data_IF_896208585318
#
_entry.id   IF_896208585318
#
_cell.length_a   1.000
_cell.length_b   1.000
_cell.length_c   1.000
_cell.angle_alpha   90.00
_cell.angle_beta   90.00
_cell.angle_gamma   90.00
#
_symmetry.space_group_name_H-M   'P 1'
#
loop_
_entity.id
_entity.type
_entity.pdbx_description
1 polymer ?
#
# COMPACT_ATOMS: atom_id res chain seq x y z
N UNK A 1 -22.24 15.15 -5.91
CA UNK A 1 -21.43 15.89 -5.03
C UNK A 1 -22.08 16.89 -5.40
N UNK A 2 -21.54 18.19 -4.00
CA UNK A 2 -22.72 19.72 -4.18
C UNK A 2 -21.50 20.22 -3.29
N UNK A 3 -22.02 21.38 -3.27
CA UNK A 3 -21.43 22.77 -2.92
C UNK A 3 -21.99 23.06 -1.57
N UNK A 4 -21.58 22.74 -0.13
CA UNK A 4 -21.47 23.55 1.53
C UNK A 4 -21.07 24.60 1.42
N UNK A 5 -22.07 25.61 2.33
CA UNK A 5 -21.68 26.66 2.78
C UNK A 5 -20.67 26.93 3.16
N UNK A 6 -20.45 25.64 3.90
CA UNK A 6 -18.88 25.58 5.57
C UNK A 6 -18.08 24.84 4.53
N UNK A 7 -17.88 23.98 4.14
CA UNK A 7 -17.19 22.64 3.71
C UNK A 7 -16.80 23.25 2.13
N UNK A 8 -17.15 23.79 1.65
CA UNK A 8 -16.99 23.91 0.04
C UNK A 8 -17.46 22.66 -0.69
N UNK A 9 -16.83 22.57 -1.86
CA UNK A 9 -17.31 21.27 -3.05
C UNK A 9 -17.32 20.08 -1.67
N UNK A 10 -17.99 18.94 -1.65
CA UNK A 10 -17.98 17.81 -0.97
C UNK A 10 -18.30 16.74 -1.86
N UNK A 11 -17.28 15.54 -2.07
CA UNK A 11 -17.79 14.49 -2.87
C UNK A 11 -18.15 13.61 -1.96
N UNK A 12 -19.27 12.66 -2.17
CA UNK A 12 -19.99 11.86 -1.69
C UNK A 12 -19.91 10.16 -2.60
N UNK A 13 -19.49 9.83 -2.13
CA UNK A 13 -19.91 8.02 -2.82
C UNK A 13 -20.50 7.04 -1.46
N UNK A 14 -21.85 6.63 -2.34
CA UNK A 14 -22.59 5.47 -1.59
C UNK A 14 -23.03 6.21 -0.23
N UNK A 15 -23.14 7.60 -0.08
CA UNK A 15 -23.95 7.63 0.58
C UNK A 15 -23.00 8.52 1.85
N UNK A 16 -21.64 7.93 1.57
CA UNK A 16 -20.41 8.62 2.12
C UNK A 16 -19.67 9.84 1.77
N UNK A 17 -19.17 10.51 2.93
CA UNK A 17 -18.76 11.72 2.79
C UNK A 17 -16.87 11.07 2.39
N UNK A 18 -16.31 11.50 0.94
CA UNK A 18 -15.10 10.86 0.70
C UNK A 18 -14.32 12.39 1.16
N UNK A 19 -14.42 13.72 0.82
CA UNK A 19 -13.28 14.64 0.15
C UNK A 19 -14.53 15.64 0.92
N UNK A 20 -14.35 16.91 1.26
CA UNK A 20 -14.36 18.18 1.53
C UNK A 20 -13.27 18.89 1.18
N UNK A 21 -13.50 19.98 0.20
CA UNK A 21 -12.39 21.20 -0.05
C UNK A 21 -11.59 21.73 1.47
N UNK A 22 -12.51 21.95 2.45
CA UNK A 22 -12.20 22.22 3.64
C UNK A 22 -10.95 21.25 4.88
N UNK A 23 -11.23 20.47 4.02
CA UNK A 23 -10.25 19.07 5.04
C UNK A 23 -9.53 18.26 4.66
N UNK A 24 -9.55 18.09 3.61
CA UNK A 24 -8.93 17.14 2.51
C UNK A 24 -7.40 17.17 2.82
N UNK A 25 -7.07 18.06 3.23
CA UNK A 25 -5.53 18.14 3.72
C UNK A 25 -5.22 17.35 4.36
N UNK A 26 -5.97 17.10 5.40
CA UNK A 26 -5.54 16.07 6.45
C UNK A 26 -5.56 14.56 6.71
N UNK A 27 -6.23 14.47 5.67
CA UNK A 27 -6.25 12.95 5.11
C UNK A 27 -5.36 13.42 3.79
N UNK A 28 -4.88 13.52 2.78
CA UNK A 28 -4.58 13.53 1.47
C UNK A 28 -2.82 13.62 2.38
N UNK A 29 -2.77 14.91 3.12
CA UNK A 29 -0.98 14.81 3.44
C UNK A 29 -0.83 13.46 4.18
N UNK A 30 -1.25 13.23 4.96
CA UNK A 30 -1.35 12.18 6.47
C UNK A 30 -0.93 10.75 5.45
N UNK A 31 -1.73 10.60 4.70
CA UNK A 31 -1.69 9.16 4.17
C UNK A 31 -0.70 8.83 2.65
N UNK A 32 -0.10 10.39 2.22
CA UNK A 32 1.03 10.31 1.26
C UNK A 32 2.36 10.82 2.04
N UNK A 33 2.57 11.71 3.01
CA UNK A 33 3.57 11.65 3.81
C UNK A 33 4.32 10.56 4.72
N UNK A 34 3.37 10.30 5.82
CA UNK A 34 3.53 9.43 6.33
C UNK A 34 4.79 8.42 6.02
N UNK A 35 4.51 7.27 4.68
CA UNK A 35 5.12 6.17 4.18
C UNK A 35 6.50 7.08 3.19
N UNK A 36 6.05 8.27 2.55
CA UNK A 36 6.98 9.06 1.84
C UNK A 36 8.46 9.46 3.01
N UNK A 37 7.91 10.10 4.36
CA UNK A 37 9.33 10.19 4.91
C UNK A 37 9.91 8.92 5.38
N UNK A 38 9.23 7.53 5.96
CA UNK A 38 9.29 6.56 6.58
C UNK A 38 10.44 5.92 5.77
N UNK A 39 10.55 6.04 4.28
CA UNK A 39 11.51 5.86 3.29
C UNK A 39 12.58 6.43 3.14
N UNK A 40 13.48 5.98 2.95
CA UNK A 40 15.02 6.92 2.69
C UNK A 40 15.26 7.94 1.33
N UNK A 41 14.57 6.98 0.57
CA UNK A 41 14.86 7.68 -0.65
C UNK A 41 13.74 6.74 -1.60
N UNK A 42 12.70 7.23 -1.70
CA UNK A 42 11.16 7.10 -2.87
C UNK A 42 11.44 7.38 -3.86
N UNK A 43 11.81 6.36 -4.90
CA UNK A 43 12.05 7.05 -6.10
C UNK A 43 10.48 6.76 -7.39
N UNK A 44 9.89 5.29 -6.58
CA UNK A 44 8.77 4.28 -7.85
C UNK A 44 7.74 4.32 -6.52
N UNK A 45 7.17 5.27 -6.98
CA UNK A 45 5.25 4.83 -5.79
C UNK A 45 4.39 4.67 -6.63
N UNK A 46 3.87 3.56 -6.08
CA UNK A 46 2.46 3.00 -6.26
C UNK A 46 1.62 3.78 -5.31
N UNK A 47 -0.22 4.20 -6.11
CA UNK A 47 -0.99 4.53 -5.74
C UNK A 47 -2.04 3.82 -5.77
N UNK A 48 -2.86 3.15 -5.35
CA UNK A 48 -4.20 2.01 -5.65
C UNK A 48 -5.49 3.03 -4.91
N UNK A 49 -6.45 3.71 -6.20
CA UNK A 49 -7.39 4.38 -5.72
C UNK A 49 -7.08 5.67 -6.01
N UNK A 50 -7.52 6.70 -5.07
CA UNK A 50 -7.26 8.18 -5.01
C UNK A 50 -7.14 8.99 -6.65
N UNK A 51 -8.51 8.53 -7.21
CA UNK A 51 -9.19 9.01 -8.49
C UNK A 51 -9.02 10.54 -8.14
N UNK A 52 -9.46 10.97 -7.20
CA UNK A 52 -9.47 12.55 -6.94
C UNK A 52 -8.76 13.33 -6.77
N UNK A 53 -7.02 12.63 -6.93
CA UNK A 53 -5.87 13.48 -7.45
C UNK A 53 -4.98 13.75 -6.12
N UNK A 54 -6.12 13.82 -5.24
CA UNK A 54 -5.42 14.52 -3.76
C UNK A 54 -3.93 13.85 -3.02
N UNK A 55 -3.73 12.37 -3.19
CA UNK A 55 -2.67 11.41 -2.90
C UNK A 55 -1.51 11.78 -3.87
N UNK A 56 -2.39 12.24 -5.39
CA UNK A 56 -0.86 12.68 -6.51
C UNK A 56 -0.06 13.87 -6.24
N UNK A 57 -1.24 14.97 -5.77
CA UNK A 57 -0.78 16.56 -5.58
C UNK A 57 0.19 16.28 -4.21
N UNK A 58 0.46 15.75 -3.49
CA UNK A 58 1.18 15.32 -2.05
C UNK A 58 2.48 14.41 -2.74
N UNK A 59 2.50 13.27 -3.21
CA UNK A 59 3.55 12.71 -4.19
C UNK A 59 4.30 13.93 -4.76
N UNK A 60 3.97 14.08 -5.65
CA UNK A 60 4.53 15.29 -6.83
C UNK A 60 5.01 16.33 -5.73
N UNK A 61 5.56 16.68 -4.64
CA UNK A 61 5.64 17.42 -3.65
C UNK A 61 7.55 16.69 -3.08
N UNK A 62 6.73 15.12 -3.41
CA UNK A 62 9.32 14.86 -3.12
C UNK A 62 9.71 15.07 -4.49
N UNK A 63 10.93 15.67 -4.89
CA UNK A 63 11.47 15.64 -5.73
C UNK A 63 12.55 14.36 -6.10
N UNK A 64 12.53 14.00 -5.28
CA UNK A 64 13.08 12.64 -5.71
C UNK A 64 12.43 11.53 -6.06
N UNK A 65 10.92 11.23 -6.25
CA UNK A 65 9.93 10.87 -6.81
C UNK A 65 10.63 11.02 -7.89
N UNK A 66 10.51 9.72 -8.64
CA UNK A 66 10.85 9.55 -10.41
C UNK A 66 9.51 9.23 -10.97
N UNK A 67 8.97 8.18 -10.42
CA UNK A 67 7.51 7.84 -10.99
C UNK A 67 6.50 7.65 -10.01
N UNK A 68 5.04 8.09 -10.63
CA UNK A 68 4.21 7.63 -9.84
C UNK A 68 3.45 6.77 -10.45
N UNK A 69 2.86 5.73 -10.46
CA UNK A 69 1.38 4.76 -11.16
C UNK A 69 0.92 5.06 -10.52
N UNK A 70 -0.67 5.16 -10.77
CA UNK A 70 -1.68 5.40 -10.08
C UNK A 70 -2.87 4.31 -10.50
N UNK A 71 -3.30 3.17 -10.19
CA UNK A 71 -4.04 2.52 -10.45
C UNK A 71 -5.97 2.77 -10.14
N UNK A 72 -6.63 3.28 -10.48
CA UNK A 72 -8.00 3.49 -10.63
C UNK A 72 -9.03 2.80 -11.18
N UNK A 73 -10.14 2.04 -10.50
CA UNK A 73 -10.95 1.47 -11.02
C UNK A 73 -12.13 1.94 -11.88
N UNK A 74 -12.66 3.66 -10.81
CA UNK A 74 -13.48 4.22 -11.38
C UNK A 74 -12.92 5.70 -12.65
N UNK A 75 -13.39 5.22 -13.67
CA UNK A 75 -12.54 6.66 -14.25
C UNK A 75 -13.28 7.73 -13.89
N UNK A 76 -15.20 7.75 -13.54
CA UNK A 76 -15.91 8.44 -13.32
C UNK A 76 -15.34 9.70 -11.85
N UNK A 77 -14.55 8.46 -11.13
CA UNK A 77 -14.09 9.87 -9.87
C UNK A 77 -12.34 10.43 -10.64
N UNK A 78 -11.45 10.04 -11.16
CA UNK A 78 -11.03 11.04 -11.81
C UNK A 78 -11.41 12.28 -12.90
N UNK A 79 -12.59 12.46 -13.68
CA UNK A 79 -13.39 13.08 -14.34
C UNK A 79 -13.56 14.51 -13.63
N UNK A 80 -14.24 13.73 -12.12
CA UNK A 80 -15.52 14.09 -10.96
C UNK A 80 -14.53 14.99 -10.56
N UNK A 81 -12.77 14.78 -9.60
CA UNK A 81 -12.09 15.05 -9.43
C UNK A 81 -11.24 15.98 -10.32
N UNK A 82 -11.23 16.34 -11.21
CA UNK A 82 -10.76 17.17 -12.32
C UNK A 82 -11.49 18.37 -12.42
N UNK A 83 -12.90 18.49 -12.50
CA UNK A 83 -13.62 19.32 -12.90
C UNK A 83 -14.35 19.84 -11.60
N UNK A 84 -14.83 19.05 -9.94
CA UNK A 84 -15.13 19.73 -9.38
C UNK A 84 -14.06 20.22 -7.56
N UNK A 85 -12.74 19.70 -8.34
CA UNK A 85 -11.82 19.76 -7.37
C UNK A 85 -10.36 20.13 -8.07
N UNK A 86 -10.57 20.86 -8.49
CA UNK A 86 -9.56 21.21 -9.50
C UNK A 86 -8.03 21.79 -8.61
N UNK A 87 -8.50 22.60 -7.73
CA UNK A 87 -7.16 22.52 -6.70
C UNK A 87 -6.18 21.26 -5.89
N UNK A 88 -7.46 19.89 -5.68
CA UNK A 88 -7.27 18.66 -4.86
C UNK A 88 -6.42 17.75 -6.26
N UNK A 89 -6.95 17.98 -8.02
CA UNK A 89 -6.59 17.20 -8.53
C UNK A 89 -5.57 18.03 -9.47
N UNK A 90 -4.87 18.58 -9.19
CA UNK A 90 -4.02 19.45 -9.42
C UNK A 90 -2.93 19.02 -10.45
N UNK A 91 -2.20 18.11 -10.06
CA UNK A 91 -1.06 17.32 -10.82
C UNK A 91 -1.13 15.78 -10.90
N UNK A 92 -2.27 15.97 -12.10
CA UNK A 92 -2.42 14.64 -12.85
C UNK A 92 -1.76 15.13 -14.43
N UNK A 93 -1.10 16.22 -14.39
CA UNK A 93 -0.39 16.49 -15.83
C UNK A 93 0.91 16.39 -15.59
N UNK A 94 1.38 16.35 -14.24
CA UNK A 94 2.75 16.21 -13.55
C UNK A 94 3.77 14.73 -14.50
N UNK A 95 4.75 15.08 -15.34
CA UNK A 95 5.39 14.19 -16.07
C UNK A 95 5.75 12.56 -15.43
N UNK A 96 5.79 12.58 -14.46
CA UNK A 96 6.22 11.51 -13.38
C UNK A 96 4.89 10.77 -13.14
N UNK A 97 3.31 10.89 -13.86
CA UNK A 97 2.21 10.43 -13.46
C UNK A 97 2.15 9.68 -14.47
N UNK A 98 1.43 8.33 -14.07
CA UNK A 98 1.03 6.93 -15.09
C UNK A 98 0.22 6.06 -14.68
N UNK A 99 -1.04 6.55 -15.49
CA UNK A 99 -2.16 6.27 -14.82
C UNK A 99 -2.42 5.00 -15.41
N UNK A 100 -2.98 3.90 -14.42
CA UNK A 100 -3.52 2.51 -15.14
C UNK A 100 -5.26 2.42 -14.40
N UNK A 101 -5.91 2.36 -15.53
CA UNK A 101 -7.44 1.88 -14.85
C UNK A 101 -7.08 0.40 -14.80
N UNK A 102 -8.26 -0.28 -13.86
CA UNK A 102 -8.44 -1.11 -13.40
C UNK A 102 -8.24 -1.66 -11.60
N UNK A 103 -8.43 -3.07 -11.96
CA UNK A 103 -8.66 -3.61 -10.45
C UNK A 103 -7.23 -3.22 -9.79
N UNK A 104 -6.91 -3.01 -8.59
CA UNK A 104 -5.92 -2.40 -8.04
C UNK A 104 -5.21 -4.36 -7.74
N UNK A 105 -5.73 -4.79 -7.45
CA UNK A 105 -5.32 -6.44 -7.23
C UNK A 105 -4.64 -7.42 -7.99
N UNK A 106 -5.89 -7.18 -9.62
CA UNK A 106 -5.23 -7.02 -10.62
C UNK A 106 -3.51 -6.69 -11.24
N UNK A 107 -3.62 -5.33 -10.90
CA UNK A 107 -2.53 -4.84 -11.26
C UNK A 107 -1.26 -5.02 -10.45
N UNK A 108 -1.10 -5.41 -9.20
CA UNK A 108 -0.56 -5.37 -8.21
C UNK A 108 -0.22 -7.34 -8.29
N UNK A 109 -0.34 -8.23 -8.91
CA UNK A 109 -0.68 -9.37 -9.46
C UNK A 109 0.38 -9.39 -11.18
N UNK A 110 0.57 -8.75 -11.60
CA UNK A 110 1.53 -8.51 -12.75
C UNK A 110 2.52 -8.52 -12.85
N UNK A 111 3.74 -9.35 -13.36
CA UNK A 111 5.00 -10.22 -13.34
C UNK A 111 5.81 -8.38 -13.26
N UNK A 112 5.78 -7.39 -14.16
CA UNK A 112 6.17 -6.36 -14.69
C UNK A 112 6.23 -5.69 -13.04
N UNK A 113 5.40 -6.18 -12.12
CA UNK A 113 5.00 -4.83 -11.22
C UNK A 113 5.73 -5.89 -9.75
N UNK A 114 6.56 -6.86 -9.84
CA UNK A 114 7.03 -7.40 -8.76
C UNK A 114 8.56 -6.56 -8.27
N UNK A 115 8.63 -6.44 -7.00
CA UNK A 115 9.62 -6.06 -6.89
C UNK A 115 10.41 -4.31 -7.08
N UNK A 116 9.12 -3.76 -7.34
CA UNK A 116 9.11 -2.22 -8.27
C UNK A 116 9.18 -1.15 -7.51
N UNK A 117 8.08 -1.02 -6.41
CA UNK A 117 8.23 -0.16 -5.71
C UNK A 117 8.50 0.70 -4.68
N UNK A 118 8.87 1.24 -4.31
CA UNK A 118 9.92 2.08 -2.79
C UNK A 118 8.64 2.25 -1.88
N UNK A 119 7.12 2.70 -2.35
CA UNK A 119 6.58 3.34 -1.37
C UNK A 119 5.09 2.87 -2.55
N UNK A 120 4.14 1.97 -1.66
CA UNK A 120 2.51 1.61 -2.06
C UNK A 120 1.98 2.26 -1.03
N UNK A 121 0.74 3.23 -1.42
CA UNK A 121 -0.46 4.03 -0.81
C UNK A 121 -1.65 3.29 -1.62
N UNK A 122 -2.64 2.89 -0.41
CA UNK A 122 -3.77 2.21 -1.26
C UNK A 122 -4.89 3.52 -0.25
N UNK A 123 -5.31 4.48 -1.25
CA UNK A 123 -6.28 5.37 -1.04
C UNK A 123 -7.84 4.74 -1.44
N UNK A 124 -8.33 3.87 -0.72
CA UNK A 124 -9.50 3.12 -1.29
C UNK A 124 -11.14 3.50 -0.61
N UNK A 125 -12.03 3.81 -0.50
CA UNK A 125 -13.01 3.74 -0.01
C UNK A 125 -13.11 1.92 1.11
N UNK A 126 -14.45 2.99 2.05
CA UNK A 126 -15.07 1.88 3.33
C UNK A 126 -14.48 0.60 2.24
N UNK A 127 -14.80 -0.95 3.84
CA UNK A 127 -14.39 -1.81 2.62
C UNK A 127 -16.29 -2.63 2.38
N UNK A 128 -16.63 -1.88 1.60
CA UNK A 128 -18.06 -2.27 0.82
C UNK A 128 -17.88 -2.68 -0.74
N UNK A 129 -18.76 -3.59 -1.06
CA UNK A 129 -18.33 -3.73 -2.79
C UNK A 129 -17.06 -3.83 -3.45
N UNK A 130 -16.66 -3.59 -4.35
CA UNK A 130 -15.13 -3.94 -4.89
C UNK A 130 -14.43 -3.74 -3.51
N UNK A 131 -14.46 -2.85 -2.53
CA UNK A 131 -13.47 -2.28 -1.90
C UNK A 131 -13.06 -3.43 -1.08
N UNK A 132 -14.01 -4.44 -0.89
CA UNK A 132 -13.64 -5.39 0.46
C UNK A 132 -12.31 -6.06 0.28
N UNK A 133 -12.21 -6.30 -1.00
CA UNK A 133 -11.04 -7.12 -1.07
C UNK A 133 -9.41 -6.68 -1.08
N UNK A 134 -9.39 -5.24 -0.82
CA UNK A 134 -8.54 -4.73 -0.46
C UNK A 134 -8.06 -4.52 1.21
N UNK A 135 -9.03 -5.06 1.71
CA UNK A 135 -9.13 -5.04 3.39
C UNK A 135 -8.31 -6.89 3.73
N UNK A 136 -8.46 -7.70 2.94
CA UNK A 136 -7.79 -9.15 3.22
C UNK A 136 -5.97 -9.13 2.92
N UNK A 137 -5.96 -10.66 3.20
CA UNK A 137 -4.50 -11.21 3.83
C UNK A 137 -3.65 -11.33 1.94
N UNK A 138 -4.37 -12.02 1.19
CA UNK A 138 -3.97 -11.97 -0.10
C UNK A 138 -3.91 -10.30 -0.97
N UNK A 139 -4.72 -9.33 -0.58
CA UNK A 139 -3.96 -8.28 -1.13
C UNK A 139 -2.73 -7.66 -0.51
N UNK A 140 -2.51 -7.45 0.83
CA UNK A 140 -1.36 -7.44 1.57
C UNK A 140 -0.28 -8.23 1.18
N UNK A 141 -0.21 -9.06 0.68
CA UNK A 141 0.84 -10.26 0.02
C UNK A 141 0.94 -9.57 -1.07
N UNK A 142 -0.14 -9.31 -1.97
CA UNK A 142 0.67 -8.74 -3.03
C UNK A 142 1.22 -7.50 -3.26
N UNK A 143 0.67 -6.76 -2.75
CA UNK A 143 1.87 -5.17 -1.95
C UNK A 143 3.04 -5.34 -1.90
N UNK A 144 3.16 -6.37 -0.79
CA UNK A 144 4.67 -7.05 -0.28
C UNK A 144 5.41 -7.34 -1.72
N UNK A 145 4.42 -8.28 -2.25
CA UNK A 145 5.50 -8.65 -3.58
C UNK A 145 5.69 -7.45 -4.22
N UNK A 146 4.85 -6.99 -4.52
CA UNK A 146 5.19 -5.74 -5.06
C UNK A 146 6.30 -4.77 -4.85
N UNK A 147 6.50 -4.35 -3.64
CA UNK A 147 7.72 -3.73 -2.78
C UNK A 147 8.88 -4.01 -3.03
N UNK A 148 10.17 -3.47 -3.04
CA UNK A 148 11.37 -3.68 -3.71
C UNK A 148 11.68 -3.99 -1.49
N UNK A 149 12.61 -4.48 -1.20
CA UNK A 149 13.56 -4.64 0.15
C UNK A 149 13.24 -3.04 0.92
N UNK A 150 12.60 -3.21 1.78
CA UNK A 150 12.70 -1.93 3.03
C UNK A 150 11.51 -1.17 2.32
N UNK A 151 10.83 -1.84 1.57
CA UNK A 151 9.53 -0.56 0.99
C UNK A 151 8.53 -0.42 1.73
N UNK A 152 7.57 0.43 1.84
CA UNK A 152 6.55 1.08 3.05
C UNK A 152 5.21 1.12 1.89
N UNK A 153 4.51 0.26 2.95
CA UNK A 153 3.08 0.16 2.60
C UNK A 153 1.91 1.54 3.58
N UNK A 154 1.05 2.13 2.85
CA UNK A 154 0.36 2.96 3.64
C UNK A 154 -0.98 2.66 3.16
N UNK A 155 -2.15 2.49 4.04
CA UNK A 155 -2.96 2.08 3.45
C UNK A 155 -4.06 2.88 4.68
N UNK A 156 -5.26 3.31 4.12
CA UNK A 156 -6.88 3.73 4.87
C UNK A 156 -7.14 2.70 5.68
N UNK A 157 -7.43 2.91 6.64
CA UNK A 157 -7.72 1.37 7.41
C UNK A 157 -8.47 1.86 8.77
N UNK A 158 -9.71 2.51 8.38
CA UNK A 158 -10.87 2.56 8.73
C UNK A 158 -11.02 3.56 10.56
N UNK A 159 -12.04 3.90 11.17
CA UNK A 159 -12.11 4.09 12.51
C UNK A 159 -11.82 3.53 14.04
N UNK A 160 -10.79 3.82 14.64
CA UNK A 160 -10.44 3.00 15.96
C UNK A 160 -12.04 3.19 16.96
N UNK A 161 -12.63 3.88 16.59
CA UNK A 161 -14.12 4.50 17.24
C UNK A 161 -14.99 3.37 16.77
N UNK A 162 -15.29 2.74 15.45
CA UNK A 162 -16.31 2.26 14.77
C UNK A 162 -15.90 0.68 14.41
N UNK A 163 -14.41 0.93 13.99
CA UNK A 163 -13.97 -0.35 13.42
C UNK A 163 -12.98 -1.43 14.12
N UNK A 164 -12.49 -1.08 15.67
CA UNK A 164 -11.85 -1.19 16.07
C UNK A 164 -11.15 -3.45 15.94
N UNK A 165 -12.36 -3.75 15.43
CA UNK A 165 -11.77 -5.41 15.52
C UNK A 165 -11.63 -5.48 13.91
N UNK A 166 -12.48 -4.70 13.24
CA UNK A 166 -11.23 -4.77 11.61
C UNK A 166 -10.25 -4.63 11.66
N UNK A 167 -9.77 -3.17 12.26
CA UNK A 167 -8.51 -2.51 12.54
C UNK A 167 -7.24 -3.80 12.94
N UNK A 168 -7.69 -4.63 14.07
CA UNK A 168 -6.85 -5.73 14.86
C UNK A 168 -6.87 -7.08 13.89
N UNK A 169 -7.87 -7.00 13.23
CA UNK A 169 -7.39 -7.88 12.45
C UNK A 169 -6.56 -7.71 11.26
N UNK A 170 -6.37 -6.56 10.92
CA UNK A 170 -5.71 -5.75 9.44
C UNK A 170 -4.20 -5.72 10.42
N UNK A 171 -4.00 -5.27 11.49
CA UNK A 171 -2.62 -5.80 12.10
C UNK A 171 -2.42 -7.01 12.29
N UNK A 172 -2.75 -7.55 12.65
CA UNK A 172 -3.01 -9.30 12.51
C UNK A 172 -1.92 -10.00 10.96
N UNK A 173 -3.36 -9.78 10.52
CA UNK A 173 -2.96 -10.51 9.04
C UNK A 173 -1.67 -9.90 8.57
N UNK A 174 -1.51 -8.69 8.17
CA UNK A 174 -0.45 -7.74 7.55
C UNK A 174 0.84 -8.03 8.71
N UNK A 175 0.56 -8.56 10.17
CA UNK A 175 2.09 -8.74 10.42
C UNK A 175 2.18 -10.31 10.49
N UNK A 176 1.52 -11.15 9.41
CA UNK A 176 2.19 -12.59 9.02
C UNK A 176 2.71 -12.37 7.92
N UNK A 177 2.91 -11.08 6.90
CA UNK A 177 3.49 -10.84 5.95
C UNK A 177 4.74 -9.58 5.98
N UNK A 178 5.00 -8.35 6.69
CA UNK A 178 5.60 -7.41 6.90
C UNK A 178 6.29 -7.83 8.09
N UNK A 179 7.05 -7.03 7.99
CA UNK A 179 8.60 -6.61 8.93
C UNK A 179 8.09 -6.21 10.54
N UNK A 180 7.56 -4.86 10.31
CA UNK A 180 6.66 -3.56 10.91
C UNK A 180 5.44 -3.73 10.18
N UNK A 181 4.56 -3.64 11.60
CA UNK A 181 2.97 -2.81 11.18
C UNK A 181 2.53 -2.14 12.01
N UNK A 182 2.43 -0.96 12.00
CA UNK A 182 1.89 0.61 13.30
C UNK A 182 0.67 1.02 12.41
N UNK A 183 0.11 1.04 12.93
CA UNK A 183 -1.74 2.03 13.25
C UNK A 183 -1.02 3.35 13.79
N UNK A 184 -1.80 4.19 12.46
CA UNK A 184 -1.60 5.90 12.90
C UNK A 184 -2.92 6.26 12.56
N UNK A 185 -3.36 7.46 13.19
CA UNK A 185 -4.76 8.12 13.42
C UNK A 185 -4.19 9.54 12.62
N UNK A 186 -5.14 10.38 12.06
CA UNK A 186 -5.46 11.72 11.75
C UNK A 186 -6.65 12.09 11.93
N UNK A 187 -6.83 13.52 12.34
CA UNK A 187 -8.21 14.47 12.35
C UNK A 187 -8.76 14.66 10.89
N UNK A 188 -10.27 14.06 10.40
CA UNK A 188 -10.69 14.45 9.82
C UNK A 188 -12.47 14.94 10.08
N UNK A 189 -12.50 16.47 10.45
CA UNK A 189 -13.81 16.66 10.63
C UNK A 189 -15.18 16.56 10.11
N UNK A 190 -15.28 16.23 8.65
CA UNK A 190 -16.11 15.49 7.96
C UNK A 190 -16.29 13.64 8.45
N UNK A 191 -15.30 13.43 8.36
CA UNK A 191 -15.50 11.73 8.26
C UNK A 191 -16.38 11.30 9.66
N UNK A 192 -16.63 9.99 9.40
CA UNK A 192 -17.40 9.44 10.73
C UNK A 192 -16.61 9.71 11.89
N UNK A 193 -16.81 9.81 13.32
CA UNK A 193 -16.25 10.06 14.71
C UNK A 193 -15.39 10.93 14.28
N UNK A 194 -14.91 11.60 13.10
CA UNK A 194 -14.09 13.22 13.23
C UNK A 194 -12.42 12.41 12.66
N UNK A 195 -12.24 11.26 12.78
CA UNK A 195 -11.02 11.33 12.32
C UNK A 195 -10.95 9.41 11.26
N UNK A 196 -10.07 9.18 11.08
CA UNK A 196 -9.61 7.90 10.30
C UNK A 196 -8.06 7.47 10.67
N UNK A 197 -8.04 5.83 10.90
CA UNK A 197 -6.73 5.22 10.79
C UNK A 197 -5.80 5.49 9.70
N UNK A 198 -4.82 4.64 9.74
CA UNK A 198 -3.93 4.56 8.40
C UNK A 198 -3.02 3.42 9.03
N UNK A 199 -2.61 2.18 8.48
CA UNK A 199 -2.35 1.41 8.48
C UNK A 199 -0.81 1.47 8.04
N UNK A 200 0.78 1.41 8.46
CA UNK A 200 1.51 0.99 8.02
C UNK A 200 2.12 0.08 8.12
N UNK A 201 2.68 -0.10 6.97
CA UNK A 201 3.86 -1.45 7.14
C UNK A 201 4.50 -1.34 5.89
N UNK A 202 5.64 -2.20 6.67
CA UNK A 202 7.24 -2.16 5.84
C UNK A 202 7.45 -3.71 6.00
N UNK A 203 8.05 -3.93 4.39
CA UNK A 203 8.57 -5.05 3.72
C UNK A 203 10.13 -5.46 4.35
N UNK A 204 10.42 -6.68 4.46
CA UNK A 204 11.66 -7.18 5.22
C UNK A 204 12.59 -6.97 4.48
N UNK A 205 13.67 -6.70 4.74
CA UNK A 205 14.99 -6.39 4.16
C UNK A 205 16.27 -7.59 4.51
N UNK A 206 16.64 -8.29 3.53
CA UNK A 206 17.72 -8.86 3.84
C UNK A 206 18.69 -8.49 4.83
N UNK A 207 19.12 -9.37 6.02
CA UNK A 207 20.17 -8.82 6.43
C UNK A 207 20.32 -7.27 7.49
N UNK A 208 19.56 -6.62 7.32
CA UNK A 208 19.18 -5.47 8.08
C UNK A 208 17.84 -5.18 8.77
N UNK A 209 17.70 -4.88 9.94
CA UNK A 209 16.75 -4.37 10.78
C UNK A 209 15.93 -3.20 9.57
N UNK A 210 14.96 -3.26 9.83
CA UNK A 210 13.68 -2.54 8.74
C UNK A 210 13.49 -1.46 9.77
N UNK A 211 13.59 0.12 9.38
CA UNK A 211 12.68 0.99 10.08
C UNK A 211 11.69 1.15 10.07
N UNK A 212 10.92 1.41 12.20
CA UNK A 212 9.48 1.80 11.98
C UNK A 212 9.31 2.85 11.03
N UNK A 213 7.89 2.53 10.87
CA UNK A 213 7.48 4.23 10.56
C UNK A 213 7.05 5.31 11.32
N UNK A 214 7.23 5.00 12.93
CA UNK A 214 6.95 5.98 13.44
C UNK A 214 7.34 7.17 13.73
N UNK A 215 8.65 7.01 13.40
CA UNK A 215 9.89 8.15 13.50
C UNK A 215 9.81 8.39 11.69
N UNK A 216 9.86 9.99 11.28
CA UNK A 216 10.32 9.91 10.19
C UNK A 216 12.07 9.95 9.75
N UNK A 217 12.66 8.70 9.06
CA UNK A 217 13.86 9.03 8.45
C UNK A 217 14.63 10.25 7.66
N UNK A 218 13.71 10.68 7.28
CA UNK A 218 13.49 12.03 6.46
C UNK A 218 12.67 13.43 7.43
N UNK A 219 13.12 14.38 7.55
CA UNK A 219 12.48 15.47 7.95
C UNK A 219 11.91 16.31 6.86
N UNK A 220 11.04 16.85 7.27
CA UNK A 220 10.81 18.23 6.13
C UNK A 220 11.35 19.38 6.19
N UNK A 221 12.39 19.37 4.96
CA UNK A 221 13.27 20.49 4.96
C UNK A 221 12.60 22.08 5.16
N UNK A 222 13.31 23.07 6.09
CA UNK A 222 12.61 24.17 6.54
C UNK A 222 12.44 24.76 5.55
N UNK A 223 13.01 25.00 4.13
CA UNK A 223 12.29 25.87 3.12
C UNK A 223 11.10 25.19 3.01
N UNK A 224 10.78 24.18 3.08
CA UNK A 224 9.49 23.47 2.97
C UNK A 224 8.36 23.45 3.21
N UNK A 225 8.38 23.69 4.62
CA UNK A 225 7.57 23.39 5.98
C UNK A 225 6.06 24.49 4.86
N UNK A 226 6.08 25.44 4.31
CA UNK A 226 4.49 26.42 3.89
C UNK A 226 4.27 25.27 2.91
N UNK A 227 4.71 24.18 2.57
CA UNK A 227 4.24 23.69 1.01
C UNK A 227 3.41 22.45 2.06
N UNK A 228 3.18 22.38 2.99
CA UNK A 228 2.28 21.66 3.70
C UNK A 228 1.18 22.56 5.03
N UNK A 229 -0.06 21.67 4.54
CA UNK A 229 -1.05 22.46 5.54
C UNK A 229 -1.58 21.91 6.44
N UNK A 230 -1.22 20.65 6.68
CA UNK A 230 -1.36 19.81 7.83
C UNK A 230 -0.43 19.01 8.24
N UNK A 231 0.91 18.50 7.51
CA UNK A 231 1.42 17.44 7.52
C UNK A 231 2.52 18.26 8.37
N UNK A 232 3.25 17.56 9.66
CA UNK A 232 4.82 18.22 10.09
C UNK A 232 5.39 16.88 10.45
N UNK A 233 6.91 16.95 10.61
CA UNK A 233 7.57 16.07 11.16
C UNK A 233 6.86 15.50 12.76
N UNK A 234 6.30 16.67 13.13
CA UNK A 234 6.16 16.49 14.90
C UNK A 234 5.16 15.80 14.79
N UNK A 235 3.92 16.14 13.72
CA UNK A 235 2.45 15.65 13.83
C UNK A 235 2.37 14.02 13.21
N UNK A 236 3.96 13.87 12.33
CA UNK A 236 4.14 12.26 12.05
C UNK A 236 4.20 11.18 13.30
N UNK A 237 5.18 11.90 14.15
CA UNK A 237 5.07 10.70 15.42
C UNK A 237 4.26 10.76 16.23
N UNK A 238 3.09 12.21 16.21
CA UNK A 238 2.66 12.10 17.38
C UNK A 238 0.90 11.34 16.30
N UNK A 239 0.73 11.18 15.31
CA UNK A 239 0.17 10.28 14.91
C UNK A 239 -0.16 8.78 15.04
N UNK A 240 0.86 8.31 15.74
CA UNK A 240 1.05 7.07 16.48
C UNK A 240 0.56 6.73 17.69
N UNK A 241 0.48 7.61 18.32
CA UNK A 241 0.06 8.12 19.56
C UNK A 241 -1.33 7.40 19.87
N UNK A 242 -1.49 6.63 19.96
CA UNK A 242 -2.76 5.75 20.37
C UNK A 242 -3.43 6.29 21.75
N UNK A 243 -4.89 6.05 21.89
CA UNK A 243 -5.61 5.89 23.32
C UNK A 243 -5.33 4.61 23.58
N UNK A 244 -5.20 3.97 25.05
CA UNK A 244 -4.72 3.10 26.01
C UNK A 244 -5.34 2.00 25.20
N UNK A 245 -6.75 1.89 24.98
CA UNK A 245 -7.77 0.33 24.48
C UNK A 245 -7.08 0.06 22.95
N UNK A 246 -6.64 1.10 22.21
CA UNK A 246 -6.46 0.57 21.07
C UNK A 246 -4.94 0.25 21.12
N UNK A 247 -4.10 1.10 21.73
CA UNK A 247 -2.43 0.31 21.58
C UNK A 247 -2.51 -1.18 22.60
N UNK A 248 -3.71 -0.93 23.24
CA UNK A 248 -3.61 -2.48 23.60
C UNK A 248 -4.03 -3.56 22.69
N UNK A 249 -5.34 -3.19 22.13
CA UNK A 249 -5.75 -4.08 21.22
C UNK A 249 -4.79 -4.50 19.68
N UNK A 250 -3.94 -3.09 18.97
CA UNK A 250 -3.15 -3.73 18.49
C UNK A 250 -2.31 -4.47 18.96
N UNK A 251 -1.20 -3.87 19.99
CA UNK A 251 -0.38 -4.93 20.08
C UNK A 251 -0.68 -6.42 20.54
N UNK A 252 -1.91 -7.00 21.22
CA UNK A 252 -2.65 -7.97 21.10
C UNK A 252 -2.64 -8.63 19.60
N UNK A 253 -3.10 -8.07 18.73
CA UNK A 253 -3.26 -8.55 17.76
C UNK A 253 -1.83 -8.61 17.37
N UNK A 254 -0.74 -8.12 17.29
CA UNK A 254 0.81 -8.22 16.61
C UNK A 254 1.22 -9.88 17.55
N UNK A 255 1.18 -9.59 18.80
CA UNK A 255 1.33 -10.89 19.69
C UNK A 255 0.21 -12.59 19.02
N UNK A 256 -0.60 -11.92 18.64
CA UNK A 256 -1.33 -13.13 18.54
C UNK A 256 -0.54 -13.90 16.93
N UNK A 257 -0.48 -13.10 16.35
CA UNK A 257 0.59 -13.11 15.11
C UNK A 257 1.82 -13.68 15.39
N UNK A 258 1.91 -13.28 15.57
CA UNK A 258 3.40 -13.87 16.55
C UNK A 258 3.59 -15.48 16.80
N UNK A 259 2.86 -15.59 17.72
CA UNK A 259 2.08 -16.75 17.91
C UNK A 259 2.04 -18.23 17.49
N UNK A 260 0.85 -17.56 16.24
CA UNK A 260 0.65 -18.34 15.18
C UNK A 260 2.09 -18.68 14.27
N UNK A 261 3.08 -17.20 13.79
CA UNK A 261 4.63 -17.57 13.48
C UNK A 261 5.17 -19.11 13.74
N UNK A 262 5.21 -18.44 15.39
CA UNK A 262 5.74 -19.56 15.55
C UNK A 262 5.83 -20.79 15.85
N UNK A 263 4.10 -20.95 16.27
CA UNK A 263 3.40 -22.45 16.06
C UNK A 263 3.92 -23.10 14.82
N UNK A 264 3.78 -22.60 13.64
CA UNK A 264 3.62 -22.86 12.18
C UNK A 264 5.13 -23.22 11.95
N UNK A 265 5.72 -22.62 12.44
CA UNK A 265 7.58 -22.90 12.47
C UNK A 265 8.14 -24.27 13.17
N UNK A 266 7.10 -24.38 14.04
CA UNK A 266 7.44 -25.86 14.83
C UNK A 266 7.31 -26.85 14.57
N UNK A 267 5.60 -26.90 13.95
CA UNK A 267 4.91 -27.58 12.97
C UNK A 267 5.28 -27.87 11.82
N UNK A 268 5.90 -27.35 11.34
CA UNK A 268 6.23 -27.52 9.60
C UNK A 268 7.49 -28.94 9.56
N UNK A 269 6.57 -29.66 8.23
CA UNK A 269 7.07 -30.66 8.39
C UNK A 269 9.24 -30.94 7.77
N UNK A 270 9.58 -31.69 8.78
CA UNK A 270 11.28 -31.20 8.09
C UNK A 270 10.81 -31.59 6.66
N UNK A 271 11.36 -30.48 5.99
CA UNK A 271 11.60 -30.90 4.19
C UNK A 271 12.58 -31.49 4.15
N UNK A 272 12.75 -32.59 3.82
CA UNK A 272 13.40 -33.18 2.92
C UNK A 272 14.74 -33.05 2.57
N UNK A 273 15.87 -32.39 2.97
CA UNK A 273 16.96 -31.84 2.53
C UNK A 273 18.30 -32.64 2.47
N UNK A 274 18.79 -32.68 1.58
CA UNK A 274 19.58 -33.18 1.06
C UNK A 274 19.37 -34.14 0.21
N UNK A 275 18.88 -34.33 -1.35
CA UNK A 275 19.17 -35.32 -2.29
C UNK A 275 21.03 -35.25 -2.49
N UNK A 276 21.10 -36.61 -1.66
CA UNK A 276 22.86 -36.62 -2.28
C UNK A 276 23.06 -36.85 -3.86
N UNK A 277 23.76 -36.01 -4.31
CA UNK A 277 24.63 -35.97 -5.61
C UNK A 277 24.86 -37.35 -5.62
N UNK A 278 24.29 -38.24 -6.27
CA UNK A 278 24.99 -39.55 -6.74
C UNK A 278 25.86 -39.58 -7.84
N UNK A 279 27.27 -39.65 -7.60
CA UNK A 279 28.15 -39.28 -8.89
C UNK A 279 28.08 -40.71 -9.62
N UNK A 280 27.74 -41.10 -10.38
CA UNK A 280 27.73 -41.63 -11.94
C UNK A 280 29.26 -41.43 -12.87
N UNK A 281 29.76 -42.03 -12.82
CA UNK A 281 31.12 -42.29 -13.42
C UNK A 281 30.55 -43.53 -14.72
N UNK A 282 31.06 -42.97 -15.77
CA UNK A 282 31.63 -43.50 -16.91
C UNK A 282 30.80 -44.33 -17.81
N UNK A 283 30.27 -44.74 -18.55
CA UNK A 283 30.56 -45.81 -20.05
C UNK A 283 30.30 -45.43 -21.10
N UNK A 284 31.47 -45.20 -22.31
CA UNK A 284 30.52 -45.42 -23.56
C UNK A 284 30.61 -46.52 -24.02
N UNK A 285 29.57 -46.83 -25.14
CA UNK A 285 29.81 -46.98 -26.56
C UNK A 285 28.47 -46.98 -27.10
N UNK A 286 28.49 -46.47 -28.65
CA UNK A 286 28.39 -46.90 -29.91
C UNK A 286 27.40 -47.56 -30.20
N UNK A 287 26.34 -47.07 -31.18
CA UNK A 287 26.12 -47.33 -32.48
C UNK A 287 25.16 -47.41 -32.60
N UNK A 288 24.39 -46.62 -33.93
CA UNK A 288 24.53 -46.67 -35.36
C UNK A 288 23.42 -46.79 -35.98
N UNK A 289 22.84 -46.73 -36.82
CA UNK A 289 22.11 -46.96 -38.03
C UNK A 289 20.06 -46.99 -37.98
N UNK A 290 19.66 -46.68 -38.36
CA UNK A 290 19.05 -46.13 -40.16
C UNK A 290 17.91 -45.77 -40.07
N UNK A 291 17.72 -44.41 -40.31
CA UNK A 291 16.91 -44.50 -42.05
C UNK A 291 15.84 -45.24 -42.48
N UNK A 292 15.36 -44.07 -43.19
CA UNK A 292 14.45 -44.22 -44.14
C UNK A 292 12.68 -44.46 -44.39
N UNK A 293 11.61 -43.20 -44.39
CA UNK A 293 10.79 -43.39 -45.77
C UNK A 293 9.24 -43.68 -44.79
N UNK A 294 8.82 -43.29 -45.56
CA UNK A 294 7.75 -42.36 -46.37
C UNK A 294 6.42 -41.80 -46.36
N UNK A 295 6.51 -40.78 -46.53
CA UNK A 295 5.19 -40.03 -47.66
C UNK A 295 4.15 -40.70 -47.73
N UNK A 296 3.17 -39.71 -47.80
CA UNK A 296 2.03 -39.96 -48.46
C UNK A 296 0.46 -40.07 -47.28
N UNK A 297 -0.60 -39.68 -47.57
CA UNK A 297 -1.16 -38.79 -48.39
C UNK A 297 -2.87 -38.05 -47.89
N UNK A 298 -3.05 -37.38 -48.25
CA UNK A 298 -4.74 -36.75 -48.10
C UNK A 298 -5.59 -36.85 -47.72
N UNK A 299 -6.54 -36.02 -46.72
CA UNK A 299 -7.70 -35.73 -47.15
C UNK A 299 -7.83 -34.28 -46.29
#
# INVERSE_FOLDING_TARGET
MFRSSTFGNVLVLDGVVQLTTRDEAAYQEMIAHLPLYSHPNPKHVLIIGGGDGGVIREVVKHAGVETITICEIDKMVIEAGKKYFPSVASAWDDKRVTLECGDGAVFLAKPENQGKYDVIITDSSDPVGPAASLFESPFYMAMNNALKDGGKVCTQAESMWMHLDLIAKLVKDSSHTFANVEYATTQIPTYPAGQIGLLLCSKQTTGRKVPSCVKPVRKVPAKETGNYHYYSSELHEAAFSLPAFVARRVEAAKAEAKAEKEFAAKNAPASAGKGKKRASTGAAAEEETAAKTAKTDEE
#
